data_IF_954459428498
#
_entry.id   IF_954459428498
#
_cell.length_a   1.000
_cell.length_b   1.000
_cell.length_c   1.000
_cell.angle_alpha   90.00
_cell.angle_beta   90.00
_cell.angle_gamma   90.00
#
_symmetry.space_group_name_H-M   'P 1'
#
loop_
_entity.id
_entity.type
_entity.pdbx_description
1 polymer ?
#
# COMPACT_ATOMS: atom_id res chain seq x y z
N UNK A 1 1.31 -8.94 -27.89
CA UNK A 1 -0.08 -9.12 -27.27
C UNK A 1 0.06 -9.12 -26.13
N UNK A 2 -0.75 -8.33 -25.00
CA UNK A 2 -0.87 -8.33 -23.98
C UNK A 2 -1.08 -9.25 -23.26
N UNK A 3 0.03 -9.86 -22.30
CA UNK A 3 0.16 -10.43 -21.40
C UNK A 3 -0.32 -10.25 -20.00
N UNK A 4 -0.69 -10.92 -19.14
CA UNK A 4 -1.77 -10.90 -17.93
C UNK A 4 -0.85 -11.51 -16.65
N UNK A 5 -0.98 -11.50 -15.65
CA UNK A 5 0.39 -11.90 -14.91
C UNK A 5 -1.21 -13.40 -14.07
N UNK A 6 -2.50 -13.04 -14.42
CA UNK A 6 -3.49 -13.82 -14.34
C UNK A 6 -5.02 -14.01 -15.25
N UNK A 7 -5.76 -14.87 -15.18
CA UNK A 7 -6.94 -14.44 -15.64
C UNK A 7 -8.41 -13.98 -15.01
N UNK A 8 -7.79 -12.79 -14.08
CA UNK A 8 -8.75 -11.81 -12.95
C UNK A 8 -8.20 -10.20 -14.12
N UNK A 9 -7.39 -10.31 -14.58
CA UNK A 9 -6.94 -9.03 -15.01
C UNK A 9 -7.93 -8.71 -16.53
N UNK A 10 -8.48 -10.00 -17.14
CA UNK A 10 -9.22 -9.60 -18.65
C UNK A 10 -10.47 -9.78 -18.06
N UNK A 11 -11.39 -10.31 -17.04
CA UNK A 11 -12.78 -10.18 -16.79
C UNK A 11 -13.42 -8.70 -17.09
N UNK A 12 -14.50 -8.87 -17.07
CA UNK A 12 -15.39 -7.60 -17.50
C UNK A 12 -15.90 -7.62 -15.84
N UNK A 13 -16.03 -5.80 -15.44
CA UNK A 13 -15.68 -5.28 -14.43
C UNK A 13 -17.08 -5.71 -13.55
N UNK A 14 -18.69 -5.98 -14.11
CA UNK A 14 -19.31 -6.14 -13.71
C UNK A 14 -19.30 -7.95 -13.03
N UNK A 15 -18.86 -8.61 -13.84
CA UNK A 15 -18.25 -10.02 -13.40
C UNK A 15 -17.60 -9.88 -12.19
N UNK A 16 -16.41 -9.01 -12.12
CA UNK A 16 -15.54 -9.25 -11.03
C UNK A 16 -16.44 -8.67 -9.67
N UNK A 17 -17.20 -7.82 -9.69
CA UNK A 17 -17.83 -7.15 -8.58
C UNK A 17 -18.87 -8.67 -8.15
N UNK A 18 -19.78 -9.02 -9.14
CA UNK A 18 -20.12 -10.18 -8.91
C UNK A 18 -19.90 -11.52 -7.88
N UNK A 19 -18.75 -12.09 -8.69
CA UNK A 19 -17.48 -12.60 -8.03
C UNK A 19 -17.41 -12.70 -6.42
N UNK A 20 -16.54 -11.00 -6.46
CA UNK A 20 -16.22 -10.96 -5.30
C UNK A 20 -17.69 -10.58 -3.82
N UNK A 21 -19.11 -10.24 -4.47
CA UNK A 21 -20.06 -10.48 -3.36
C UNK A 21 -20.58 -11.32 -3.42
N UNK A 22 -20.33 -12.66 -4.28
CA UNK A 22 -20.53 -14.35 -4.29
C UNK A 22 -19.71 -14.77 -2.93
N UNK A 23 -18.61 -14.36 -3.39
CA UNK A 23 -17.41 -14.86 -2.50
C UNK A 23 -17.25 -14.54 -0.48
N UNK A 24 -18.08 -12.86 -0.89
CA UNK A 24 -17.50 -11.71 0.55
C UNK A 24 -18.22 -12.37 1.75
N UNK A 25 -19.79 -13.30 1.78
CA UNK A 25 -20.54 -14.01 2.25
C UNK A 25 -19.42 -14.91 3.50
N UNK A 26 -19.48 -16.00 2.73
CA UNK A 26 -18.11 -17.02 3.49
C UNK A 26 -16.87 -16.66 4.10
N UNK A 27 -16.57 -15.62 2.72
CA UNK A 27 -14.94 -14.82 3.58
C UNK A 27 -15.18 -14.29 4.97
N UNK A 28 -16.72 -13.40 5.38
CA UNK A 28 -16.90 -13.18 6.43
C UNK A 28 -17.30 -14.02 7.41
N UNK A 29 -18.10 -15.10 7.11
CA UNK A 29 -18.31 -16.02 8.63
C UNK A 29 -16.85 -16.77 8.79
N UNK A 30 -15.77 -16.99 7.76
CA UNK A 30 -14.94 -17.79 7.95
C UNK A 30 -13.61 -16.66 8.84
N UNK A 31 -14.34 -15.17 8.55
CA UNK A 31 -13.20 -14.50 9.67
C UNK A 31 -13.86 -14.30 10.60
N UNK A 32 -15.24 -14.25 10.82
CA UNK A 32 -15.59 -14.36 11.87
C UNK A 32 -15.82 -14.92 13.51
N UNK A 33 -15.63 -16.28 12.53
CA UNK A 33 -15.32 -17.96 13.60
C UNK A 33 -13.57 -17.77 14.31
N UNK A 34 -12.94 -16.98 13.02
CA UNK A 34 -11.18 -17.81 13.66
C UNK A 34 -10.73 -16.13 14.04
N UNK A 35 -10.99 -14.65 14.18
CA UNK A 35 -10.76 -13.47 14.25
C UNK A 35 -11.58 -12.87 15.27
N UNK A 36 -11.62 -12.74 16.59
CA UNK A 36 -12.43 -12.48 17.42
C UNK A 36 -12.59 -11.04 17.99
N UNK A 37 -11.93 -10.15 16.80
CA UNK A 37 -12.16 -8.61 16.09
C UNK A 37 -12.86 -8.38 15.45
N UNK A 38 -13.05 -9.37 14.14
CA UNK A 38 -13.75 -9.24 13.27
C UNK A 38 -15.33 -10.03 13.74
N UNK A 39 -15.24 -10.90 14.85
CA UNK A 39 -16.29 -11.69 15.31
C UNK A 39 -16.96 -9.80 16.00
N UNK A 40 -16.69 -8.85 16.88
CA UNK A 40 -16.83 -7.77 17.49
C UNK A 40 -17.29 -7.03 16.04
N UNK A 41 -16.57 -6.68 15.36
CA UNK A 41 -17.30 -5.57 13.99
C UNK A 41 -18.48 -6.31 12.92
N UNK A 42 -18.75 -7.75 13.58
CA UNK A 42 -20.04 -7.96 12.50
C UNK A 42 -20.92 -8.52 13.76
N UNK A 43 -20.59 -8.74 14.95
CA UNK A 43 -21.62 -8.87 15.98
C UNK A 43 -23.38 -8.41 15.18
N UNK A 44 -23.82 -7.33 14.94
CA UNK A 44 -25.06 -6.76 14.49
C UNK A 44 -25.63 -7.46 13.34
N UNK A 45 -24.48 -7.93 12.39
CA UNK A 45 -24.48 -8.11 11.04
C UNK A 45 -24.70 -9.27 10.19
N UNK A 46 -25.85 -9.41 9.90
CA UNK A 46 -26.52 -10.90 8.99
C UNK A 46 -25.27 -11.06 7.72
N UNK A 47 -23.99 -11.35 8.19
CA UNK A 47 -23.24 -12.25 7.18
C UNK A 47 -23.42 -12.41 5.40
N UNK A 48 -24.54 -13.52 5.88
CA UNK A 48 -25.36 -14.23 4.76
C UNK A 48 -26.02 -13.20 3.87
N UNK A 49 -26.14 -11.81 3.96
CA UNK A 49 -26.44 -10.75 3.30
C UNK A 49 -26.06 -9.86 2.74
N UNK A 50 -24.22 -10.09 3.36
CA UNK A 50 -23.53 -9.00 2.75
C UNK A 50 -23.20 -9.17 0.84
N UNK A 51 -24.44 -9.10 -0.18
CA UNK A 51 -24.17 -9.50 -1.42
C UNK A 51 -23.97 -8.70 -2.07
N UNK A 52 -23.85 -6.93 -1.46
CA UNK A 52 -23.43 -5.84 -2.54
C UNK A 52 -22.76 -4.75 -2.13
N UNK A 53 -22.15 -3.59 -2.26
CA UNK A 53 -22.20 -2.30 -1.79
C UNK A 53 -22.79 -1.80 -0.76
N UNK A 54 -24.19 -1.60 -1.34
CA UNK A 54 -25.18 -1.33 -0.33
C UNK A 54 -25.45 -2.06 1.60
N UNK A 55 -25.18 -3.46 1.54
CA UNK A 55 -25.41 -4.39 2.22
C UNK A 55 -23.74 -4.49 3.13
N UNK A 56 -22.97 -4.35 2.07
CA UNK A 56 -21.13 -4.29 2.74
C UNK A 56 -21.24 -2.54 3.57
N UNK A 57 -21.83 -1.60 3.31
CA UNK A 57 -21.93 -0.22 4.03
C UNK A 57 -22.38 -0.42 5.31
N UNK A 58 -23.19 -1.56 6.00
CA UNK A 58 -23.35 -1.97 6.94
C UNK A 58 -22.79 -2.09 8.06
N UNK A 59 -21.79 -2.81 7.74
CA UNK A 59 -19.74 -2.73 8.73
C UNK A 59 -19.71 -1.75 8.95
N UNK A 60 -19.41 -1.74 10.02
CA UNK A 60 -18.94 -0.33 10.91
C UNK A 60 -16.84 -0.19 9.95
N UNK A 61 -17.13 0.74 9.95
CA UNK A 61 -15.47 1.46 8.80
C UNK A 61 -14.41 1.28 10.11
N UNK A 62 -13.50 0.49 10.27
CA UNK A 62 -12.66 0.16 11.01
C UNK A 62 -11.43 1.24 10.34
N UNK A 63 -11.04 2.16 11.67
CA UNK A 63 -9.64 3.10 11.24
C UNK A 63 -8.48 2.31 11.80
N UNK A 64 -7.70 2.46 10.90
CA UNK A 64 -6.22 2.61 11.47
C UNK A 64 -5.62 2.82 12.87
N UNK A 65 -6.06 4.08 13.49
CA UNK A 65 -5.91 4.20 14.96
C UNK A 65 -6.89 3.62 16.02
N UNK A 66 -7.67 2.92 15.25
CA UNK A 66 -8.61 2.02 16.20
C UNK A 66 -7.91 0.20 16.44
N UNK A 67 -7.49 0.01 15.30
CA UNK A 67 -6.62 -1.33 15.24
C UNK A 67 -5.67 -0.82 15.67
N UNK A 68 -4.84 0.24 16.15
CA UNK A 68 -3.18 0.00 17.04
C UNK A 68 -3.99 0.58 18.06
N UNK A 69 -5.07 0.94 18.28
CA UNK A 69 -5.64 1.28 20.25
C UNK A 69 -6.01 -0.33 20.49
N UNK A 70 -6.91 -1.44 19.74
CA UNK A 70 -6.56 -2.48 20.18
C UNK A 70 -5.76 -3.51 20.04
N UNK A 71 -4.78 -3.51 19.00
CA UNK A 71 -3.73 -4.14 19.24
C UNK A 71 -2.68 -3.73 20.26
N UNK A 72 -2.55 -2.46 20.88
CA UNK A 72 -1.85 -1.93 21.68
C UNK A 72 -2.54 -2.61 23.52
N UNK A 73 -3.91 -1.88 23.92
CA UNK A 73 -4.11 -2.69 24.40
C UNK A 73 -4.72 -4.34 24.87
N UNK A 74 -4.70 -5.22 23.76
CA UNK A 74 -4.69 -6.24 24.11
C UNK A 74 -3.15 -6.94 24.56
N UNK A 75 -1.80 -5.88 24.11
CA UNK A 75 -0.55 -6.49 24.58
C UNK A 75 -0.35 -5.99 26.06
N UNK A 76 -0.98 -4.75 26.54
CA UNK A 76 -0.55 -4.22 27.93
C UNK A 76 -1.52 -5.00 29.06
N UNK A 77 -2.86 -5.29 28.48
CA UNK A 77 -3.84 -6.44 29.73
C UNK A 77 -3.63 -7.25 30.42
N UNK A 78 -2.48 -7.86 29.48
CA UNK A 78 -1.86 -9.46 29.43
C UNK A 78 -0.49 -8.70 30.34
N UNK A 79 -0.25 -7.71 31.03
CA UNK A 79 1.01 -7.37 31.70
C UNK A 79 0.59 -7.41 33.69
N UNK A 80 -0.52 -7.98 33.70
CA UNK A 80 -1.14 -8.20 35.03
C UNK A 80 -1.11 -9.32 35.57
N UNK A 81 -0.96 -10.22 34.93
CA UNK A 81 -1.09 -11.45 34.71
C UNK A 81 -0.32 -12.60 33.96
N UNK A 82 1.28 -12.74 34.71
CA UNK A 82 1.96 -13.35 33.98
C UNK A 82 2.07 -14.44 32.57
N UNK A 83 2.35 -13.62 31.44
CA UNK A 83 2.22 -14.77 30.41
C UNK A 83 3.23 -15.92 30.46
N UNK A 84 2.67 -16.98 30.92
CA UNK A 84 3.28 -18.56 30.68
C UNK A 84 3.73 -18.62 29.39
N UNK A 85 5.45 -18.76 29.39
CA UNK A 85 5.71 -19.70 28.32
C UNK A 85 5.39 -20.66 27.68
N UNK A 86 4.82 -20.58 26.34
CA UNK A 86 3.75 -21.95 25.71
C UNK A 86 2.50 -21.26 25.67
N UNK A 87 2.23 -20.49 25.59
CA UNK A 87 0.85 -19.95 25.52
C UNK A 87 0.65 -19.91 24.19
N UNK A 88 -0.71 -20.69 23.30
CA UNK A 88 -0.94 -21.59 21.95
C UNK A 88 -1.13 -20.73 21.39
N UNK A 89 -1.42 -21.11 19.97
CA UNK A 89 -1.49 -20.28 18.79
C UNK A 89 -3.30 -19.59 18.63
N UNK A 90 -3.98 -19.55 19.53
CA UNK A 90 -5.11 -19.04 19.95
C UNK A 90 -4.75 -17.32 20.73
N UNK A 91 -4.06 -17.42 21.88
CA UNK A 91 -3.49 -16.53 22.43
C UNK A 91 -2.74 -15.54 22.26
N UNK A 92 -2.04 -15.99 20.69
CA UNK A 92 -0.89 -15.00 19.78
C UNK A 92 -1.62 -14.13 19.03
N UNK A 93 -2.60 -14.56 18.48
CA UNK A 93 -3.93 -14.03 17.56
C UNK A 93 -4.31 -13.27 17.81
N UNK A 94 -5.10 -13.74 19.67
CA UNK A 94 -5.67 -12.04 20.70
C UNK A 94 -4.73 -11.35 20.79
N UNK A 95 -3.57 -11.43 21.45
CA UNK A 95 -2.71 -10.57 22.15
C UNK A 95 -1.48 -9.47 21.61
N UNK A 96 -1.14 -10.15 20.20
CA UNK A 96 -0.37 -9.30 19.49
C UNK A 96 -1.04 -8.47 18.52
N UNK A 97 -1.84 -9.20 17.35
CA UNK A 97 -2.79 -8.82 16.59
C UNK A 97 -4.38 -8.01 16.95
N UNK A 98 -4.52 -8.20 18.43
CA UNK A 98 -5.56 -7.62 18.59
C UNK A 98 -6.84 -8.22 18.19
N UNK A 99 -6.77 -9.60 17.61
CA UNK A 99 -7.58 -10.41 17.15
C UNK A 99 -7.84 -10.57 16.00
N UNK A 100 -6.92 -9.80 15.58
CA UNK A 100 -7.77 -9.49 13.77
C UNK A 100 -7.04 -10.41 12.78
N UNK A 101 -6.00 -10.99 13.67
CA UNK A 101 -5.03 -12.23 12.38
C UNK A 101 -6.17 -13.68 12.78
N UNK A 102 -5.81 -14.96 12.03
CA UNK A 102 -6.54 -15.53 12.08
C UNK A 102 -5.16 -16.91 12.13
N UNK A 103 -3.98 -16.52 12.10
CA UNK A 103 -2.62 -17.22 12.02
C UNK A 103 -2.17 -16.77 13.54
N UNK A 104 -1.49 -17.87 13.43
CA UNK A 104 -0.33 -17.71 14.63
C UNK A 104 1.30 -17.85 14.59
N UNK A 105 1.82 -17.81 15.60
CA UNK A 105 3.21 -18.52 15.70
C UNK A 105 3.47 -19.84 14.62
N UNK A 106 4.37 -19.92 13.82
CA UNK A 106 4.22 -21.29 12.81
C UNK A 106 3.55 -21.23 11.77
N UNK A 107 2.81 -21.09 11.94
CA UNK A 107 1.81 -20.35 10.25
C UNK A 107 2.01 -19.52 9.64
N UNK A 108 2.27 -17.91 10.51
CA UNK A 108 3.10 -16.90 9.98
C UNK A 108 4.32 -17.25 9.81
N UNK A 109 5.28 -16.91 8.18
CA UNK A 109 6.10 -17.11 8.31
C UNK A 109 6.92 -16.03 8.05
N UNK A 110 6.32 -14.57 8.76
CA UNK A 110 6.88 -13.63 8.94
C UNK A 110 6.35 -12.60 9.81
N UNK A 111 6.48 -12.00 10.88
CA UNK A 111 5.70 -10.81 12.01
C UNK A 111 6.51 -9.63 11.31
N UNK A 112 5.53 -8.00 10.94
CA UNK A 112 6.39 -6.94 10.79
C UNK A 112 5.55 -6.11 11.93
N UNK A 113 6.08 -4.79 12.00
CA UNK A 113 6.03 -3.67 12.87
C UNK A 113 6.48 -2.29 12.37
N UNK A 114 5.15 -1.37 11.97
CA UNK A 114 5.18 -0.54 11.30
C UNK A 114 5.49 0.74 12.61
N UNK A 115 5.41 2.17 12.36
CA UNK A 115 5.09 2.79 12.98
C UNK A 115 3.65 3.48 13.95
N UNK A 116 4.28 3.87 15.61
CA UNK A 116 3.32 3.13 16.10
C UNK A 116 2.75 1.86 16.45
N UNK A 117 3.82 1.34 17.48
CA UNK A 117 3.86 0.10 17.07
C UNK A 117 1.93 -0.91 16.83
N UNK A 118 1.88 -1.04 14.99
CA UNK A 118 1.29 -1.80 14.63
C UNK A 118 1.75 -3.20 14.11
N UNK A 119 1.29 -4.26 14.50
CA UNK A 119 2.38 -5.44 13.94
C UNK A 119 1.19 -6.06 12.73
N UNK A 120 1.75 -6.61 11.61
CA UNK A 120 1.65 -7.07 10.31
C UNK A 120 1.79 -8.48 10.36
N UNK A 121 1.15 -9.76 10.09
CA UNK A 121 1.35 -11.31 9.88
C UNK A 121 2.17 -11.51 8.47
N UNK A 122 2.39 -12.42 8.27
CA UNK A 122 2.76 -12.65 6.60
C UNK A 122 2.82 -14.29 6.71
N UNK A 123 1.51 -14.93 6.09
CA UNK A 123 2.05 -16.21 5.51
C UNK A 123 2.71 -16.95 4.61
N UNK A 124 2.84 -18.00 4.44
CA UNK A 124 3.49 -18.49 3.71
C UNK A 124 2.87 -19.07 2.18
N UNK A 125 1.98 -18.26 1.93
CA UNK A 125 1.41 -18.20 0.27
C UNK A 125 2.28 -16.94 -0.37
N UNK A 126 2.46 -18.01 -1.53
CA UNK A 126 3.06 -16.76 -2.62
C UNK A 126 1.60 -16.04 -2.89
N UNK A 127 2.88 -14.27 -3.69
CA UNK A 127 2.40 -12.95 -3.31
C UNK A 127 1.41 -12.67 -2.34
N UNK A 128 1.78 -13.09 -0.97
CA UNK A 128 0.62 -13.09 0.07
C UNK A 128 0.17 -11.43 0.12
N UNK A 129 1.13 -10.83 -0.76
CA UNK A 129 0.73 -9.33 -0.26
C UNK A 129 0.14 -8.34 -1.74
N UNK A 130 0.66 -9.06 -2.94
CA UNK A 130 -0.36 -9.12 -3.99
C UNK A 130 -0.19 -8.30 -5.05
N UNK A 131 1.78 -8.01 -4.65
CA UNK A 131 1.98 -6.92 -5.80
C UNK A 131 2.73 -7.99 -7.29
N UNK A 132 2.40 -8.94 -7.31
CA UNK A 132 2.74 -9.49 -8.79
C UNK A 132 2.26 -9.08 -9.91
N UNK A 133 1.08 -8.57 -9.82
CA UNK A 133 0.15 -8.27 -11.15
C UNK A 133 1.18 -6.90 -11.23
N UNK A 134 1.44 -5.79 -10.21
CA UNK A 134 1.71 -4.87 -9.87
C UNK A 134 3.36 -4.92 -10.78
N UNK A 135 3.69 -5.29 -10.44
CA UNK A 135 5.80 -6.02 -11.13
C UNK A 135 5.19 -6.13 -12.84
N UNK A 136 4.02 -6.91 -12.70
CA UNK A 136 4.22 -7.94 -14.14
C UNK A 136 3.56 -6.89 -15.12
N UNK A 137 2.74 -5.80 -14.43
CA UNK A 137 1.87 -4.89 -15.42
C UNK A 137 3.33 -3.93 -15.72
N UNK A 138 4.30 -3.29 -14.52
CA UNK A 138 5.41 -2.79 -15.53
C UNK A 138 6.21 -3.48 -15.94
N UNK A 139 6.15 -4.89 -16.62
CA UNK A 139 6.82 -5.41 -16.85
C UNK A 139 7.49 -6.62 -16.68
N UNK A 140 7.61 -6.91 -15.51
CA UNK A 140 8.50 -7.59 -14.98
C UNK A 140 8.24 -9.13 -15.56
N UNK A 141 9.37 -10.00 -15.54
CA UNK A 141 9.36 -11.34 -15.95
C UNK A 141 10.16 -12.55 -15.49
N UNK A 142 9.98 -13.69 -15.13
CA UNK A 142 10.86 -14.77 -14.63
C UNK A 142 11.99 -15.01 -14.79
N UNK A 143 12.83 -13.77 -15.96
CA UNK A 143 14.08 -14.29 -15.90
C UNK A 143 14.80 -12.54 -16.10
N UNK A 144 14.57 -11.89 -15.37
CA UNK A 144 14.34 -10.41 -14.57
C UNK A 144 15.50 -10.56 -13.36
N UNK A 145 16.44 -9.94 -12.77
CA UNK A 145 16.77 -9.92 -11.84
C UNK A 145 16.33 -8.42 -11.39
N UNK A 146 15.35 -8.66 -10.49
CA UNK A 146 14.55 -7.90 -9.35
C UNK A 146 15.39 -6.74 -8.25
N UNK A 147 16.09 -5.75 -8.39
CA UNK A 147 16.98 -5.19 -7.41
C UNK A 147 15.87 -4.46 -6.45
N UNK A 148 16.06 -4.98 -5.66
CA UNK A 148 14.91 -4.29 -4.32
C UNK A 148 15.12 -3.81 -3.34
N UNK A 149 15.10 -2.70 -3.52
CA UNK A 149 15.55 -0.95 -2.28
C UNK A 149 14.42 -1.11 -1.79
N UNK A 150 13.44 -1.46 -1.20
CA UNK A 150 12.52 -1.33 -0.31
C UNK A 150 13.10 -2.22 1.52
N UNK A 151 12.92 -1.21 2.56
CA UNK A 151 13.65 -2.22 3.90
C UNK A 151 12.89 -3.57 3.84
N UNK A 152 13.99 -4.52 4.40
CA UNK A 152 13.80 -5.53 4.62
C UNK A 152 13.61 -6.14 6.24
N UNK A 153 13.71 -4.73 6.81
CA UNK A 153 13.73 -4.65 8.87
C UNK A 153 12.52 -4.29 9.35
N UNK A 154 11.28 -4.29 10.08
CA UNK A 154 10.61 -3.95 10.35
C UNK A 154 9.15 -3.49 9.85
N UNK A 155 9.11 -2.74 8.58
CA UNK A 155 8.17 -2.74 7.89
C UNK A 155 8.08 -3.69 6.68
N UNK A 156 6.88 -4.18 6.29
CA UNK A 156 6.83 -5.42 4.99
C UNK A 156 6.96 -5.21 3.37
N UNK A 157 7.79 -3.35 3.06
CA UNK A 157 7.58 -3.28 2.06
C UNK A 157 8.88 -4.15 1.36
N UNK A 158 9.96 -4.88 1.98
CA UNK A 158 10.93 -5.45 1.10
C UNK A 158 10.53 -6.92 0.84
N UNK A 159 9.59 -7.66 1.75
CA UNK A 159 8.76 -8.60 1.50
C UNK A 159 7.48 -9.07 0.71
N UNK A 160 7.41 -7.50 0.21
CA UNK A 160 6.12 -7.12 -0.17
C UNK A 160 6.64 -7.72 -1.76
N UNK A 161 7.76 -6.91 -2.11
CA UNK A 161 8.46 -6.94 -3.18
C UNK A 161 8.89 -8.18 -3.76
N UNK A 162 9.73 -8.71 -2.66
CA UNK A 162 10.31 -10.06 -3.01
C UNK A 162 9.36 -11.01 -2.89
N UNK A 163 8.14 -11.39 -2.39
CA UNK A 163 7.01 -12.63 -2.46
C UNK A 163 6.46 -12.38 -3.94
N UNK A 164 6.36 -10.59 -4.19
CA UNK A 164 5.75 -10.89 -5.70
C UNK A 164 6.77 -11.25 -6.85
N UNK A 165 7.99 -10.82 -6.77
CA UNK A 165 8.98 -11.05 -7.89
C UNK A 165 9.01 -12.56 -7.56
N UNK A 166 9.38 -13.42 -6.51
CA UNK A 166 9.08 -14.70 -6.40
C UNK A 166 8.27 -15.22 -6.96
N UNK A 167 6.92 -14.65 -7.19
CA UNK A 167 5.46 -15.28 -7.34
C UNK A 167 5.70 -15.61 -8.92
N UNK A 168 6.07 -14.02 -9.51
CA UNK A 168 6.70 -14.25 -10.76
C UNK A 168 7.87 -14.64 -11.74
N UNK A 169 8.71 -15.53 -10.30
CA UNK A 169 9.89 -16.32 -10.72
C UNK A 169 11.28 -15.43 -11.43
N UNK A 170 11.05 -14.06 -11.07
CA UNK A 170 12.50 -13.26 -10.88
C UNK A 170 13.25 -13.66 -9.91
N UNK A 171 14.51 -13.13 -9.84
CA UNK A 171 15.88 -13.56 -9.19
C UNK A 171 15.75 -11.89 -8.40
N UNK A 172 15.74 -12.21 -7.14
CA UNK A 172 15.66 -11.16 -6.70
C UNK A 172 16.88 -10.48 -5.67
N UNK A 173 17.41 -9.39 -5.36
CA UNK A 173 18.35 -8.99 -4.99
C UNK A 173 17.76 -8.31 -3.83
N UNK A 174 18.03 -8.14 -2.81
CA UNK A 174 17.48 -7.28 -1.63
C UNK A 174 18.96 -6.38 -1.53
N UNK A 175 18.88 -5.35 -2.03
CA UNK A 175 19.72 -4.18 -2.20
C UNK A 175 19.46 -3.32 -0.78
N UNK A 176 17.81 -3.51 -0.19
CA UNK A 176 17.76 -2.42 0.70
C UNK A 176 17.77 -1.04 0.65
N UNK A 177 17.84 -0.22 1.87
CA UNK A 177 18.19 1.19 1.82
C UNK A 177 19.51 2.11 2.17
N UNK A 178 20.05 2.60 1.52
CA UNK A 178 21.14 3.26 1.52
C UNK A 178 22.30 2.97 0.86
N UNK A 179 23.52 3.85 1.42
CA UNK A 179 24.71 3.10 1.12
C UNK A 179 24.45 3.31 -0.53
N UNK A 180 24.64 4.20 -0.84
CA UNK A 180 24.66 4.86 -2.71
C UNK A 180 26.00 4.12 -3.45
N UNK A 181 26.85 4.08 -2.46
CA UNK A 181 28.69 3.94 -3.34
C UNK A 181 28.28 2.32 -3.91
N UNK A 182 28.21 1.71 -2.51
CA UNK A 182 27.92 0.23 -2.94
C UNK A 182 26.29 -0.30 -3.47
N UNK A 183 25.34 0.46 -3.77
CA UNK A 183 24.24 0.10 -4.75
C UNK A 183 24.81 0.47 -6.17
N UNK A 184 25.57 1.46 -6.30
CA UNK A 184 26.15 1.44 -7.67
C UNK A 184 27.03 0.77 -8.06
N UNK A 185 27.70 0.25 -7.77
CA UNK A 185 28.68 -1.12 -8.03
C UNK A 185 28.09 -1.96 -8.13
N UNK A 186 27.01 -2.30 -7.52
CA UNK A 186 26.15 -3.56 -7.33
C UNK A 186 25.50 -4.19 -8.28
N UNK A 187 24.82 -2.67 -8.77
CA UNK A 187 24.22 -2.59 -9.95
C UNK A 187 25.14 -2.49 -11.19
N UNK A 188 26.22 -2.17 -11.10
CA UNK A 188 27.40 -1.91 -12.20
C UNK A 188 27.31 -3.77 -12.18
N UNK A 189 27.77 -4.07 -11.49
CA UNK A 189 28.30 -5.96 -11.54
C UNK A 189 27.21 -6.51 -11.78
N UNK A 190 26.51 -6.18 -11.09
CA UNK A 190 24.80 -7.39 -11.38
C UNK A 190 24.24 -7.46 -12.67
N UNK A 191 24.21 -5.66 -13.29
CA UNK A 191 23.41 -5.52 -14.18
C UNK A 191 21.53 -5.99 -14.32
N UNK A 192 21.33 -5.21 -13.40
CA UNK A 192 19.62 -5.78 -13.11
C UNK A 192 18.84 -4.71 -14.18
N UNK A 193 18.12 -5.68 -14.70
CA UNK A 193 17.28 -4.99 -15.97
C UNK A 193 16.12 -4.05 -15.13
N UNK A 194 15.42 -4.77 -13.55
CA UNK A 194 14.54 -4.25 -13.13
C UNK A 194 14.49 -3.41 -11.40
N UNK A 195 13.52 -2.32 -11.10
CA UNK A 195 13.85 -1.82 -10.05
C UNK A 195 12.58 -1.96 -8.85
N UNK A 196 12.72 -1.97 -7.72
CA UNK A 196 11.80 -1.77 -6.75
C UNK A 196 12.25 -0.92 -5.75
N UNK A 197 11.58 0.02 -5.32
CA UNK A 197 11.05 0.94 -4.40
C UNK A 197 10.87 2.34 -3.77
N UNK A 198 11.36 2.94 -3.84
CA UNK A 198 10.86 4.47 -4.12
C UNK A 198 11.82 5.58 -4.76
N UNK A 199 10.87 6.19 -5.59
CA UNK A 199 11.05 6.93 -7.29
C UNK A 199 12.45 8.23 -6.42
N UNK A 200 12.58 8.54 -5.35
CA UNK A 200 13.48 9.25 -4.53
C UNK A 200 14.73 8.97 -4.45
N UNK A 201 14.73 7.24 -3.95
CA UNK A 201 15.98 6.40 -3.72
C UNK A 201 16.91 6.04 -4.67
N UNK A 202 15.86 5.95 -5.77
CA UNK A 202 16.45 5.31 -7.32
C UNK A 202 16.98 6.59 -8.24
N UNK A 203 16.95 7.40 -7.55
CA UNK A 203 17.23 8.73 -8.32
C UNK A 203 18.81 8.95 -7.71
N UNK A 204 18.61 9.25 -6.39
CA UNK A 204 19.86 9.48 -5.61
C UNK A 204 20.90 8.02 -5.77
N UNK A 205 20.57 6.98 -6.43
CA UNK A 205 21.23 5.51 -6.87
C UNK A 205 22.32 6.37 -8.07
N UNK A 206 21.11 6.88 -8.94
CA UNK A 206 21.63 7.44 -10.04
C UNK A 206 22.17 8.65 -10.17
N UNK A 207 22.42 9.47 -9.65
CA UNK A 207 22.96 10.79 -9.09
C UNK A 207 24.29 10.19 -8.87
N UNK A 208 24.44 9.33 -7.68
CA UNK A 208 25.46 8.82 -7.11
C UNK A 208 26.36 8.10 -8.67
N UNK A 209 25.48 7.59 -8.95
CA UNK A 209 26.77 7.02 -10.42
C UNK A 209 26.66 7.95 -11.21
N UNK A 210 26.30 9.60 -11.63
CA UNK A 210 26.72 10.32 -12.38
C UNK A 210 27.98 10.93 -11.62
N UNK A 211 27.64 11.11 -9.81
CA UNK A 211 28.97 11.62 -9.58
C UNK A 211 30.25 10.43 -9.12
N UNK A 212 30.04 9.11 -9.67
CA UNK A 212 31.40 8.19 -9.48
C UNK A 212 31.53 8.11 -11.11
N UNK A 213 31.08 8.42 -11.95
CA UNK A 213 31.42 8.27 -13.86
C UNK A 213 31.19 6.78 -13.99
N UNK A 214 30.06 6.64 -13.15
CA UNK A 214 29.82 4.38 -13.40
C UNK A 214 28.50 4.72 -14.64
N UNK A 215 28.15 4.15 -15.54
CA UNK A 215 27.40 3.97 -16.03
C UNK A 215 26.61 2.61 -15.89
N UNK A 216 24.98 3.22 -15.77
CA UNK A 216 24.74 1.87 -15.13
C UNK A 216 23.17 1.63 -16.25
N UNK A 217 23.99 0.97 -17.51
CA UNK A 217 22.76 0.82 -18.68
C UNK A 217 21.77 -0.23 -18.61
N UNK A 218 22.34 -0.98 -17.68
CA UNK A 218 20.68 -2.19 -17.02
C UNK A 218 19.60 -1.77 -17.20
N UNK A 219 19.71 -1.27 -16.04
CA UNK A 219 18.26 -0.53 -15.51
C UNK A 219 17.37 -0.13 -16.90
N UNK A 220 16.00 -0.80 -17.20
CA UNK A 220 15.29 -0.30 -17.92
C UNK A 220 13.62 -0.25 -17.16
N UNK A 221 13.28 -0.92 -16.29
CA UNK A 221 11.87 -1.00 -15.75
C UNK A 221 11.85 -0.68 -14.06
N UNK A 222 11.49 0.34 -13.81
CA UNK A 222 11.25 -0.21 -11.96
C UNK A 222 9.57 0.18 -11.91
N UNK A 223 9.41 -0.49 -10.53
CA UNK A 223 8.13 -0.07 -10.07
C UNK A 223 8.41 0.53 -8.72
N UNK A 224 7.60 1.36 -8.30
CA UNK A 224 7.59 3.01 -7.39
C UNK A 224 6.57 2.53 -6.52
N UNK A 225 6.53 2.55 -5.02
CA UNK A 225 5.43 2.42 -4.17
C UNK A 225 6.35 3.41 -2.99
N UNK A 226 5.66 3.39 -1.82
CA UNK A 226 5.40 4.72 -0.32
C UNK A 226 5.82 5.96 -1.15
N UNK A 227 5.93 6.28 -1.87
CA UNK A 227 5.80 7.73 -2.43
C UNK A 227 5.16 8.00 -3.52
N UNK A 228 5.24 9.25 -3.94
CA UNK A 228 4.07 9.81 -5.52
C UNK A 228 5.23 9.52 -6.25
N UNK A 229 4.83 9.59 -7.76
CA UNK A 229 5.87 9.57 -8.90
C UNK A 229 5.28 10.16 -9.66
N UNK A 230 5.18 11.59 -9.68
CA UNK A 230 4.52 13.07 -10.41
C UNK A 230 5.53 12.51 -11.55
N UNK A 231 5.08 13.17 -12.70
CA UNK A 231 5.00 13.55 -14.19
C UNK A 231 6.62 14.03 -14.67
N UNK A 232 7.00 14.86 -13.53
CA UNK A 232 8.85 15.55 -13.67
C UNK A 232 9.65 14.18 -12.90
N UNK A 233 9.23 13.02 -12.07
CA UNK A 233 10.34 12.00 -12.17
C UNK A 233 9.72 11.29 -13.17
N UNK A 234 8.80 11.15 -13.57
CA UNK A 234 8.47 10.25 -15.05
C UNK A 234 9.44 10.42 -16.27
N UNK A 235 8.91 11.62 -16.14
CA UNK A 235 9.83 12.52 -17.13
C UNK A 235 11.62 12.41 -17.46
N UNK A 236 11.99 12.24 -15.72
CA UNK A 236 13.84 12.32 -15.62
C UNK A 236 13.93 10.81 -15.88
N UNK A 237 13.25 9.73 -15.27
CA UNK A 237 13.50 8.73 -15.76
C UNK A 237 13.40 8.20 -17.34
N UNK A 238 12.75 8.50 -17.70
CA UNK A 238 11.99 8.08 -19.46
C UNK A 238 13.44 8.73 -20.13
N UNK A 239 14.25 10.26 -20.19
CA UNK A 239 15.17 10.71 -19.85
C UNK A 239 16.40 9.72 -19.90
N UNK A 240 16.78 8.44 -19.14
CA UNK A 240 17.96 7.55 -18.71
C UNK A 240 17.32 6.62 -19.19
N UNK A 241 16.34 6.22 -20.19
CA UNK A 241 15.80 4.85 -20.72
C UNK A 241 15.10 4.05 -19.88
N UNK A 242 14.57 4.35 -18.22
CA UNK A 242 13.84 4.08 -17.04
C UNK A 242 12.19 4.20 -17.70
N UNK A 243 11.94 2.96 -17.53
CA UNK A 243 10.35 3.48 -17.67
C UNK A 243 10.07 2.43 -16.28
N UNK A 244 9.45 3.98 -15.65
CA UNK A 244 8.81 3.67 -14.21
C UNK A 244 7.30 3.73 -14.13
N UNK A 245 6.55 2.81 -12.89
CA UNK A 245 4.93 2.56 -12.88
C UNK A 245 4.99 3.17 -11.51
N UNK A 246 3.75 3.62 -10.71
CA UNK A 246 3.57 3.45 -9.58
C UNK A 246 2.37 2.59 -8.91
N UNK A 247 2.87 1.97 -7.69
CA UNK A 247 1.90 0.87 -7.44
C UNK A 247 1.46 1.94 -5.76
N UNK A 248 0.30 1.51 -5.16
CA UNK A 248 -0.25 2.00 -3.91
C UNK A 248 -0.93 0.62 -2.80
N UNK A 249 -0.10 0.71 -2.21
CA UNK A 249 -0.78 -0.51 -0.82
C UNK A 249 -0.10 0.43 0.65
N UNK A 250 -0.81 -0.36 1.38
CA UNK A 250 -0.26 -0.30 3.10
C UNK A 250 0.33 -0.98 3.38
N UNK A 251 0.96 -1.33 4.15
CA UNK A 251 1.65 -2.26 5.32
C UNK A 251 0.67 -3.31 5.85
N UNK A 252 -0.51 -2.36 6.16
CA UNK A 252 -2.22 -3.80 6.72
C UNK A 252 -2.51 -4.62 5.89
N UNK A 253 -2.83 -4.43 4.66
CA UNK A 253 -3.70 -4.25 3.01
C UNK A 253 -2.69 -5.20 1.53
N UNK A 254 -1.56 -5.04 1.91
CA UNK A 254 -0.56 -4.83 0.64
C UNK A 254 -1.42 -4.25 -0.49
N UNK A 255 -1.04 -4.43 -1.94
CA UNK A 255 -1.48 -3.82 -2.77
C UNK A 255 -2.97 -3.45 -2.94
N UNK A 256 -3.12 -2.47 -3.36
CA UNK A 256 -4.18 -1.57 -3.48
C UNK A 256 -4.96 -1.55 -4.59
N UNK A 257 -3.96 -0.76 -5.52
CA UNK A 257 -4.01 -0.04 -6.97
C UNK A 257 -2.53 0.16 -8.02
N UNK A 258 -2.75 -0.05 -8.83
CA UNK A 258 -1.34 0.08 -9.85
C UNK A 258 -1.62 0.83 -10.84
N UNK A 259 -0.19 1.19 -11.86
CA UNK A 259 -0.41 1.78 -12.81
C UNK A 259 -0.06 0.67 -14.09
N UNK A 260 -0.65 0.66 -15.04
CA UNK A 260 -0.56 0.09 -16.39
C UNK A 260 0.27 0.83 -17.02
N UNK A 261 0.72 0.25 -18.46
CA UNK A 261 1.32 1.23 -19.69
C UNK A 261 0.45 2.55 -19.89
N UNK A 262 -0.69 2.29 -20.00
CA UNK A 262 -1.88 3.45 -20.23
C UNK A 262 -1.28 4.33 -19.40
N UNK A 263 -0.98 4.74 -18.32
CA UNK A 263 -1.35 5.84 -17.07
C UNK A 263 -2.52 6.44 -17.01
N UNK A 264 -3.85 5.65 -17.51
CA UNK A 264 -4.92 6.20 -17.29
C UNK A 264 -5.65 5.97 -15.41
N UNK A 265 -4.43 6.32 -14.52
CA UNK A 265 -4.28 6.06 -13.62
C UNK A 265 -4.24 4.82 -12.87
N UNK A 266 -4.74 4.37 -11.50
CA UNK A 266 -3.78 2.95 -10.92
C UNK A 266 -4.86 2.60 -11.03
N UNK A 267 -4.91 1.31 -11.78
CA UNK A 267 -5.78 0.22 -11.50
C UNK A 267 -6.15 -0.68 -10.17
N UNK A 268 -7.35 -0.85 -10.04
CA UNK A 268 -7.41 -1.49 -8.40
C UNK A 268 -7.07 -2.79 -8.71
N UNK A 269 -6.55 -3.78 -7.55
CA UNK A 269 -5.92 -5.15 -7.34
C UNK A 269 -7.78 -5.84 -7.39
N UNK A 270 -7.97 -6.70 -7.72
CA UNK A 270 -8.69 -7.75 -8.48
C UNK A 270 -9.51 -8.41 -6.97
N UNK A 271 -8.89 -8.94 -6.29
CA UNK A 271 -9.47 -9.46 -5.05
C UNK A 271 -9.70 -8.52 -4.03
N UNK A 272 -10.25 -7.37 -3.79
CA UNK A 272 -10.23 -6.74 -3.20
C UNK A 272 -11.52 -5.60 -3.21
N UNK A 273 -12.47 -5.05 -2.43
CA UNK A 273 -13.52 -4.45 -2.54
C UNK A 273 -12.86 -2.79 -1.86
N UNK A 274 -13.15 -2.08 -2.74
CA UNK A 274 -12.68 -1.01 -2.50
C UNK A 274 -13.59 0.29 -2.60
N UNK A 275 -13.90 0.90 -1.54
CA UNK A 275 -15.15 2.13 -1.05
C UNK A 275 -14.36 3.68 -0.89
N UNK A 276 -14.88 4.25 -1.55
CA UNK A 276 -14.34 5.97 -0.59
C UNK A 276 -15.68 6.21 -0.11
N UNK A 277 -15.26 6.68 1.12
CA UNK A 277 -16.18 7.18 2.31
C UNK A 277 -15.89 8.54 2.86
N UNK A 278 -16.76 8.73 3.27
CA UNK A 278 -16.89 10.26 3.51
C UNK A 278 -16.46 10.41 5.11
N UNK A 279 -14.92 10.89 4.95
CA UNK A 279 -13.65 10.76 6.24
C UNK A 279 -14.89 11.01 7.72
N UNK A 280 -14.01 10.18 8.62
CA UNK A 280 -14.47 10.13 9.99
C UNK A 280 -15.98 9.50 10.24
N UNK A 281 -16.92 8.87 8.99
CA UNK A 281 -17.96 8.43 8.78
C UNK A 281 -17.75 7.14 8.66
N UNK A 282 -18.73 6.24 7.99
CA UNK A 282 -19.25 5.29 7.83
C UNK A 282 -19.92 5.35 6.38
N UNK A 283 -19.93 6.68 5.22
CA UNK A 283 -20.87 6.60 4.87
C UNK A 283 -19.69 6.45 3.20
N UNK A 284 -20.29 5.82 2.27
CA UNK A 284 -19.85 6.03 1.19
C UNK A 284 -20.48 7.58 0.15
N UNK A 285 -19.07 7.57 -0.52
CA UNK A 285 -19.67 8.97 -1.48
C UNK A 285 -20.02 8.77 -2.71
N UNK A 286 -20.54 9.59 -3.16
CA UNK A 286 -21.11 9.31 -5.26
C UNK A 286 -19.83 9.28 -5.82
N UNK A 287 -19.75 8.24 -6.88
CA UNK A 287 -18.81 8.20 -7.78
C UNK A 287 -18.13 9.50 -8.29
N UNK A 288 -16.97 9.80 -8.13
CA UNK A 288 -16.11 10.73 -8.96
C UNK A 288 -16.16 11.87 -7.37
N UNK A 289 -16.59 12.08 -6.22
CA UNK A 289 -16.14 12.35 -4.83
C UNK A 289 -15.05 12.06 -4.40
N UNK A 290 -14.37 13.00 -3.90
CA UNK A 290 -13.14 12.49 -3.04
C UNK A 290 -13.37 12.19 -1.55
N UNK A 291 -12.95 11.19 -0.95
CA UNK A 291 -12.96 10.89 0.28
C UNK A 291 -11.89 9.99 0.43
N UNK A 292 -12.32 9.11 2.30
CA UNK A 292 -10.92 7.99 2.50
C UNK A 292 -11.25 7.34 1.54
N UNK A 293 -10.37 6.20 1.25
CA UNK A 293 -9.62 5.12 0.93
C UNK A 293 -10.13 4.21 1.85
N UNK A 294 -11.18 3.26 1.72
CA UNK A 294 -11.82 2.23 2.47
C UNK A 294 -11.89 0.94 1.71
N UNK A 295 -11.40 -0.15 2.38
CA UNK A 295 -10.39 -1.21 1.87
C UNK A 295 -11.20 -2.40 2.59
N UNK A 296 -11.70 -3.27 1.78
CA UNK A 296 -12.67 -4.59 2.33
C UNK A 296 -11.40 -5.44 1.40
N UNK A 297 -10.69 -6.83 1.92
CA UNK A 297 -9.90 -7.92 1.79
C UNK A 297 -10.28 -8.71 2.03
N UNK A 298 -10.58 -9.84 0.69
CA UNK A 298 -10.33 -11.24 1.09
C UNK A 298 -9.63 -12.12 1.51
N UNK A 299 -8.22 -11.53 2.57
CA UNK A 299 -7.60 -12.13 2.88
C UNK A 299 -7.63 -12.51 3.96
N UNK A 300 -7.76 -14.58 4.00
CA UNK A 300 -8.30 -15.65 5.07
C UNK A 300 -7.33 -15.54 6.41
N UNK A 301 -6.08 -14.80 5.85
CA UNK A 301 -5.13 -15.13 7.10
C UNK A 301 -4.88 -13.82 8.28
N UNK A 302 -5.49 -12.62 7.09
CA UNK A 302 -5.07 -11.49 8.17
C UNK A 302 -6.35 -10.26 7.66
N UNK A 303 -8.04 -10.98 7.64
CA UNK A 303 -9.07 -9.93 7.39
C UNK A 303 -8.96 -8.84 7.85
N UNK A 304 -9.32 -7.76 6.84
CA UNK A 304 -9.47 -6.81 7.61
C UNK A 304 -10.38 -6.04 6.56
N UNK A 305 -11.47 -5.93 7.19
CA UNK A 305 -12.94 -5.19 7.00
C UNK A 305 -13.18 -3.84 7.16
N UNK A 306 -13.86 -3.06 5.63
CA UNK A 306 -13.86 -1.90 5.50
C UNK A 306 -12.80 -1.00 6.21
N UNK A 307 -11.63 -1.27 5.91
CA UNK A 307 -10.35 -0.34 6.59
C UNK A 307 -9.86 0.39 6.05
N UNK A 308 -10.23 1.64 7.14
CA UNK A 308 -9.99 3.07 6.36
C UNK A 308 -8.73 3.43 6.65
N UNK A 309 -7.90 3.28 5.28
CA UNK A 309 -6.35 3.69 4.93
C UNK A 309 -5.62 5.23 5.79
N UNK A 310 -6.87 6.28 5.88
CA UNK A 310 -6.69 7.17 5.71
C UNK A 310 -6.48 8.42 5.12
N UNK A 311 -5.51 7.89 3.85
CA UNK A 311 -5.46 8.55 2.76
C UNK A 311 -7.03 8.90 1.99
N UNK A 312 -6.69 10.22 1.10
CA UNK A 312 -7.82 10.54 0.27
C UNK A 312 -7.65 10.21 -1.08
N UNK A 313 -8.95 9.74 -1.83
CA UNK A 313 -8.83 9.74 -3.49
C UNK A 313 -10.56 9.85 -3.89
N UNK A 314 -11.03 9.59 -5.55
CA UNK A 314 -12.21 9.80 -5.99
C UNK A 314 -11.58 8.08 -6.81
N UNK A 315 -12.95 8.47 -7.43
CA UNK A 315 -12.73 6.78 -8.31
C UNK A 315 -12.99 7.57 -10.00
N UNK A 316 -12.40 7.35 -10.71
CA UNK A 316 -12.89 7.85 -12.22
C UNK A 316 -14.04 7.21 -12.61
N UNK A 317 -14.94 8.23 -13.53
CA UNK A 317 -16.17 7.43 -14.20
C UNK A 317 -15.29 6.74 -15.21
N UNK A 318 -15.13 5.47 -15.70
CA UNK A 318 -14.27 5.06 -17.08
C UNK A 318 -14.68 3.45 -17.29
N UNK A 319 -14.33 2.97 -18.24
CA UNK A 319 -14.16 1.46 -18.48
C UNK A 319 -13.48 0.60 -17.29
N UNK A 320 -12.29 1.22 -16.76
CA UNK A 320 -11.62 0.30 -15.53
C UNK A 320 -11.78 1.55 -14.49
N UNK A 321 -12.31 1.06 -12.99
CA UNK A 321 -12.30 1.77 -12.02
C UNK A 321 -10.54 2.05 -11.64
N UNK A 322 -10.12 3.36 -12.14
CA UNK A 322 -9.06 3.87 -11.93
C UNK A 322 -9.21 4.76 -10.18
N UNK A 323 -8.36 5.11 -9.24
CA UNK A 323 -7.78 5.66 -8.34
C UNK A 323 -6.91 6.52 -8.49
N UNK A 324 -7.13 7.98 -8.49
CA UNK A 324 -6.46 9.11 -8.68
C UNK A 324 -5.69 9.21 -7.60
N UNK A 325 -4.35 8.86 -7.27
CA UNK A 325 -3.68 9.56 -6.46
C UNK A 325 -3.92 11.04 -6.17
N UNK A 326 -3.89 11.60 -5.15
CA UNK A 326 -4.47 12.70 -4.91
C UNK A 326 -3.12 13.68 -4.90
N UNK A 327 -2.00 13.74 -5.90
CA UNK A 327 -1.77 14.94 -6.52
C UNK A 327 -2.14 15.17 -7.95
N UNK A 328 -3.20 15.59 -7.44
CA UNK A 328 -4.60 15.33 -8.53
C UNK A 328 -5.32 16.30 -9.47
N UNK A 329 -5.94 17.52 -8.72
CA UNK A 329 -6.73 17.93 -7.87
C UNK A 329 -5.78 19.58 -7.30
N UNK A 330 -5.22 20.31 -8.39
CA UNK A 330 -4.76 22.03 -8.23
C UNK A 330 -5.80 22.72 -8.80
N UNK A 331 -6.14 23.81 -8.59
CA UNK A 331 -7.57 24.57 -8.77
C UNK A 331 -7.40 25.61 -9.96
N UNK A 332 -8.60 25.40 -10.77
CA UNK A 332 -8.38 26.11 -11.81
C UNK A 332 -9.11 25.49 -13.54
N UNK A 333 -10.05 24.83 -13.37
CA UNK A 333 -11.27 24.74 -14.03
C UNK A 333 -12.15 24.62 -14.15
N UNK A 334 -12.94 25.44 -14.83
CA UNK A 334 -14.49 25.22 -15.09
C UNK A 334 -15.30 24.70 -15.48
N UNK A 335 -16.15 24.17 -15.55
CA UNK A 335 -17.06 23.21 -16.62
C UNK A 335 -16.79 23.10 -18.00
N UNK A 336 -16.01 22.54 -18.71
CA UNK A 336 -16.31 21.93 -20.52
C UNK A 336 -17.58 22.05 -20.86
N UNK A 337 -18.03 23.14 -21.17
CA UNK A 337 -19.23 22.16 -22.30
C UNK A 337 -19.02 22.20 -23.59
N UNK A 338 -18.64 20.96 -23.61
CA UNK A 338 -17.85 19.96 -25.12
C UNK A 338 -16.95 20.40 -25.23
N UNK A 339 -16.56 18.54 -25.73
CA UNK A 339 -14.74 18.64 -25.87
C UNK A 339 -13.78 18.33 -24.94
N UNK A 340 -13.04 17.94 -24.59
CA UNK A 340 -11.98 17.69 -23.48
C UNK A 340 -10.60 17.68 -23.93
N UNK A 341 -9.77 19.02 -23.07
CA UNK A 341 -8.42 19.41 -22.31
C UNK A 341 -8.26 19.50 -21.00
N UNK A 342 -6.82 18.99 -20.74
CA UNK A 342 -6.84 18.63 -19.67
C UNK A 342 -5.91 19.95 -18.47
N UNK A 343 -6.43 19.78 -17.04
CA UNK A 343 -5.62 20.50 -16.15
C UNK A 343 -5.98 20.33 -14.45
N UNK A 344 -6.01 20.22 -13.33
CA UNK A 344 -4.73 20.54 -12.89
C UNK A 344 -4.55 19.59 -11.55
N UNK A 345 -3.37 20.06 -10.85
CA UNK A 345 -2.65 18.82 -10.11
C UNK A 345 -2.47 19.11 -8.53
N UNK A 346 -2.50 18.57 -7.31
CA UNK A 346 -2.22 19.18 -5.84
C UNK A 346 -2.95 17.40 -4.96
N UNK A 347 -2.19 17.42 -3.67
CA UNK A 347 -0.71 16.61 -3.32
C UNK A 347 -1.70 16.43 -1.82
N UNK A 348 -0.69 14.86 -2.05
CA UNK A 348 -1.16 13.86 -0.70
C UNK A 348 0.28 13.97 0.37
N UNK A 349 -0.38 13.58 1.85
CA UNK A 349 0.03 13.62 2.82
C UNK A 349 0.48 12.78 3.63
N UNK A 350 1.21 11.74 3.41
CA UNK A 350 1.46 10.63 4.35
C UNK A 350 1.93 10.91 5.69
N UNK A 351 1.20 11.35 6.91
CA UNK A 351 1.73 11.38 7.95
C UNK A 351 3.06 10.37 8.38
N UNK A 352 4.09 10.40 8.32
CA UNK A 352 5.18 10.06 8.87
C UNK A 352 4.93 10.83 10.89
N UNK A 353 5.33 9.57 12.15
CA UNK A 353 5.38 10.45 13.39
C UNK A 353 6.74 10.79 13.48
N UNK A 354 7.10 11.76 13.26
CA UNK A 354 7.94 13.12 13.48
C UNK A 354 7.39 13.46 14.91
N UNK A 355 8.74 13.51 15.85
CA UNK A 355 7.96 14.04 17.31
C UNK A 355 8.29 15.50 17.56
N UNK A 356 7.57 16.46 17.69
CA UNK A 356 8.18 17.81 18.20
C UNK A 356 6.81 17.88 19.41
N UNK A 357 7.51 18.75 20.48
CA UNK A 357 6.55 18.65 21.78
C UNK A 357 5.09 20.36 21.30
N UNK A 358 4.99 20.25 22.31
CA UNK A 358 3.53 21.03 22.12
C UNK A 358 3.99 22.77 22.14
N UNK A 359 3.67 23.32 21.71
CA UNK A 359 3.52 24.97 21.73
C UNK A 359 2.38 25.43 22.29
N UNK A 360 1.98 26.26 22.89
CA UNK A 360 0.90 26.45 23.48
C UNK A 360 0.65 28.07 22.51
N UNK A 361 -0.77 28.30 22.20
CA UNK A 361 -0.98 29.17 21.46
C UNK A 361 -0.13 30.77 22.48
N UNK A 362 0.68 31.59 21.54
CA UNK A 362 0.85 32.85 21.75
C UNK A 362 -0.41 34.04 20.44
N UNK A 363 -0.14 35.21 21.00
CA UNK A 363 -0.98 35.65 19.86
C UNK A 363 -0.74 36.98 19.63
N UNK A 364 -0.06 37.17 18.34
CA UNK A 364 0.05 38.43 17.24
C UNK A 364 0.86 37.63 16.26
N UNK A 365 0.76 38.75 14.64
CA UNK A 365 1.45 38.37 13.72
C UNK A 365 2.97 39.13 13.59
N UNK A 366 3.51 38.57 12.79
CA UNK A 366 5.28 39.29 12.27
C UNK A 366 5.78 38.15 11.44
N UNK A 367 6.32 38.73 10.60
CA UNK A 367 7.47 38.40 9.83
C UNK A 367 8.66 37.86 10.15
N UNK A 368 9.57 36.55 9.37
CA UNK A 368 11.16 36.86 9.25
C UNK A 368 11.60 35.82 8.86
N UNK A 369 12.75 35.97 7.90
CA UNK A 369 13.32 34.49 6.96
C UNK A 369 14.33 33.97 8.12
N UNK A 370 15.13 32.24 7.95
CA UNK A 370 16.04 32.15 8.89
C UNK A 370 17.06 32.57 7.89
N UNK A 371 18.03 32.79 8.91
CA UNK A 371 19.56 32.75 8.28
C UNK A 371 20.69 32.02 8.59
N UNK A 372 21.56 31.49 7.73
CA UNK A 372 22.60 30.65 7.87
C UNK A 372 22.70 30.43 8.94
N UNK A 373 23.28 29.20 9.96
CA UNK A 373 24.11 28.90 10.60
C UNK A 373 25.49 29.14 10.28
N UNK A 374 26.57 29.21 11.42
CA UNK A 374 28.17 29.53 11.30
C UNK A 374 29.00 29.84 12.51
N UNK A 375 29.73 28.44 12.81
CA UNK A 375 30.50 28.21 13.76
C UNK A 375 30.65 28.76 14.90
N UNK A 376 32.03 27.69 15.78
CA UNK A 376 32.13 28.09 17.15
C UNK A 376 31.14 28.08 18.53
N UNK A 377 31.07 27.44 19.45
CA UNK A 377 32.81 26.65 20.18
C UNK A 377 32.80 25.10 19.75
#
# INVERSE_FOLDING_TARGET
>A
MTEYFDALEVRDQAQREAELFAALPAALAAARERAPAIATQLQDVQVDRITSRQALAAIPVLRKSELLKRQHAQRTQVGENHVQAGAGAGTVVQRVFGGFSTIGWGDAARVFASPGPIYEPESKRADYWRFGRALYAAGFRANTLLYNCFSYHFTPAGSMFETAGLAIGCTVFPGGVGQTEMQVATIHDLQPEGYAGTPSFLKLILEKADEMQVALPSLKRALFSGEAFPPSLQTWFAARGIHGYQAYGTADLGLIAYESEARDGLIIGEDIVLEIVRPGTNEPVPEGEVGEIVVTTLNPDYPLLRFGTGDLSAIMPGILPAVVPTSGFAAGWGVPTRRPRCGACLCTQSKWPGSWPALTRSTRPGWLFPVKPGAMT
#
